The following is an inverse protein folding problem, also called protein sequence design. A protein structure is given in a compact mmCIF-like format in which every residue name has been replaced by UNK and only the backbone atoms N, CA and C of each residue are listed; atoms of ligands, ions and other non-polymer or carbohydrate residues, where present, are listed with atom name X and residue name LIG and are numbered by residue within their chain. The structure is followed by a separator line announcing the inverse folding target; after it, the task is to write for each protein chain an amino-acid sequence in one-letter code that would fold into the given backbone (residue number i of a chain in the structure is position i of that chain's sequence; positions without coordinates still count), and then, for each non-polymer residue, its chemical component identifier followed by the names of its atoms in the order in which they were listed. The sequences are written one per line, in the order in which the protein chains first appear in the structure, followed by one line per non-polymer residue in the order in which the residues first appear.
data_IF_249920500714
#
_entry.id   IF_249920500714
#
_cell.length_a   1.000
_cell.length_b   1.000
_cell.length_c   1.000
_cell.angle_alpha   90.00
_cell.angle_beta   90.00
_cell.angle_gamma   90.00
#
_symmetry.space_group_name_H-M   'P 1'
#
loop_
_entity.id
_entity.type
_entity.pdbx_description
1 polymer ?
#
# COMPACT_ATOMS: atom_id res chain seq x y z
N UNK A 1 -43.26 15.63 56.73
CA UNK A 1 -42.23 15.46 55.58
C UNK A 1 -42.00 14.08 54.95
N UNK A 2 -41.99 14.37 53.51
CA UNK A 2 -41.51 13.33 52.72
C UNK A 2 -42.30 11.76 52.20
N UNK A 3 -42.79 11.80 51.58
CA UNK A 3 -43.25 10.69 50.91
C UNK A 3 -41.81 10.37 49.42
N UNK A 4 -41.02 9.44 49.35
CA UNK A 4 -40.68 9.11 47.75
C UNK A 4 -40.04 7.43 48.03
N UNK A 5 -40.61 6.42 47.72
CA UNK A 5 -39.90 5.18 46.68
C UNK A 5 -39.38 5.86 45.60
N UNK A 6 -38.19 5.11 45.75
CA UNK A 6 -37.48 5.06 44.41
C UNK A 6 -36.83 3.27 44.75
N UNK A 7 -37.15 2.48 44.00
CA UNK A 7 -36.70 1.17 44.02
C UNK A 7 -35.89 1.27 42.68
N UNK A 8 -34.45 1.13 42.67
CA UNK A 8 -33.35 0.82 41.92
C UNK A 8 -33.57 -0.57 41.47
N UNK A 9 -33.66 -0.60 40.53
CA UNK A 9 -33.34 -2.17 39.89
C UNK A 9 -32.00 -1.93 39.49
N UNK A 10 -31.40 -3.07 40.50
CA UNK A 10 -29.85 -3.65 40.17
C UNK A 10 -29.44 -4.17 38.49
N UNK A 11 -28.75 -3.77 37.38
CA UNK A 11 -28.38 -4.07 36.28
C UNK A 11 -26.92 -4.67 36.76
N UNK A 12 -27.04 -6.28 36.91
CA UNK A 12 -25.72 -7.05 36.79
C UNK A 12 -25.16 -7.18 35.32
N UNK A 13 -24.78 -5.86 35.04
CA UNK A 13 -23.29 -6.29 33.87
C UNK A 13 -22.55 -7.40 34.14
N UNK A 14 -22.30 -8.77 33.53
CA UNK A 14 -21.79 -9.51 32.99
C UNK A 14 -20.19 -8.86 32.09
N UNK A 15 -19.20 -8.75 33.14
CA UNK A 15 -17.79 -8.10 33.09
C UNK A 15 -17.03 -9.59 32.39
N UNK A 16 -17.12 -9.54 30.71
CA UNK A 16 -16.55 -9.73 30.11
C UNK A 16 -14.97 -9.64 30.41
N UNK A 17 -14.15 -10.03 31.18
CA UNK A 17 -12.57 -9.45 30.61
C UNK A 17 -11.81 -9.81 29.26
N UNK A 18 -11.75 -8.06 28.90
CA UNK A 18 -11.46 -7.80 28.31
C UNK A 18 -9.75 -8.56 28.72
N UNK A 19 -9.00 -9.02 28.37
CA UNK A 19 -7.65 -9.05 28.68
C UNK A 19 -7.08 -8.06 28.01
N UNK A 20 -6.43 -6.91 28.51
CA UNK A 20 -5.82 -6.07 28.24
C UNK A 20 -4.36 -6.52 27.90
N UNK A 21 -3.76 -6.92 26.73
CA UNK A 21 -2.58 -6.89 26.41
C UNK A 21 -2.23 -6.04 27.16
N UNK A 22 -0.65 -6.36 27.29
CA UNK A 22 0.41 -4.59 27.65
C UNK A 22 0.37 -4.54 26.34
N UNK A 23 0.50 -3.34 26.54
CA UNK A 23 1.08 -2.26 25.15
C UNK A 23 2.61 -2.91 24.77
N UNK A 24 2.54 -3.36 23.64
CA UNK A 24 3.78 -4.04 23.52
C UNK A 24 4.79 -2.75 23.30
N UNK A 25 6.20 -3.19 23.63
CA UNK A 25 6.85 -2.29 24.29
C UNK A 25 7.30 -1.61 22.96
N UNK A 26 6.96 -0.09 22.87
CA UNK A 26 6.92 0.38 21.68
C UNK A 26 8.24 0.46 21.41
N UNK A 27 8.27 0.01 20.31
CA UNK A 27 9.78 0.07 19.26
C UNK A 27 10.11 1.03 19.15
N UNK A 28 11.69 1.37 19.82
CA UNK A 28 12.48 2.70 19.64
C UNK A 28 11.64 3.25 18.04
N UNK A 29 11.68 4.60 17.73
CA UNK A 29 11.61 4.94 16.42
C UNK A 29 12.28 4.76 15.84
N UNK A 30 12.72 3.90 14.79
CA UNK A 30 13.77 3.26 14.12
C UNK A 30 14.47 4.49 12.84
N UNK A 31 14.91 4.98 13.21
CA UNK A 31 15.74 6.02 12.51
C UNK A 31 15.53 6.18 10.89
N UNK A 32 15.18 6.47 9.93
CA UNK A 32 15.06 6.20 8.58
C UNK A 32 16.51 5.55 8.14
N UNK A 33 16.50 3.95 7.36
CA UNK A 33 17.94 3.61 7.03
C UNK A 33 17.80 4.01 5.58
N UNK A 34 18.95 5.36 5.71
CA UNK A 34 19.47 5.66 4.24
C UNK A 34 19.99 4.30 3.20
N UNK A 35 20.00 3.63 3.15
CA UNK A 35 19.76 2.30 2.41
C UNK A 35 18.67 1.72 1.74
N UNK A 36 17.71 2.58 2.33
CA UNK A 36 16.25 1.83 2.19
C UNK A 36 15.55 3.28 1.61
N UNK A 37 15.94 4.39 1.75
CA UNK A 37 14.93 5.87 1.52
C UNK A 37 14.77 5.64 0.05
N UNK A 38 15.44 5.07 -0.57
CA UNK A 38 15.07 5.15 -2.02
C UNK A 38 13.53 4.07 -2.18
N UNK A 39 13.62 2.98 -1.63
CA UNK A 39 12.14 2.78 -1.73
C UNK A 39 10.62 3.71 -1.51
N UNK A 40 11.00 4.75 -0.58
CA UNK A 40 9.56 5.48 -0.26
C UNK A 40 9.58 6.50 -1.21
N UNK A 41 10.96 6.68 -1.84
CA UNK A 41 10.77 7.52 -3.63
C UNK A 41 10.56 6.82 -4.78
N UNK A 42 10.66 5.23 -4.38
CA UNK A 42 10.06 4.27 -5.86
C UNK A 42 8.63 4.26 -5.54
N UNK A 43 8.25 3.85 -4.23
CA UNK A 43 6.26 4.33 -3.37
C UNK A 43 6.24 5.88 -4.26
N UNK A 44 6.66 6.66 -3.97
CA UNK A 44 6.07 8.01 -4.46
C UNK A 44 6.16 8.47 -5.97
N UNK A 45 6.82 8.08 -6.33
CA UNK A 45 7.13 7.72 -8.36
C UNK A 45 5.76 6.36 -8.58
N UNK A 46 5.67 5.61 -7.84
CA UNK A 46 4.71 4.53 -8.50
C UNK A 46 3.35 5.07 -8.47
N UNK A 47 3.04 5.53 -6.83
CA UNK A 47 2.28 6.34 -6.73
C UNK A 47 1.55 7.24 -8.53
N UNK A 48 2.59 8.09 -7.88
CA UNK A 48 2.31 9.65 -8.92
C UNK A 48 2.70 9.25 -10.35
N UNK A 49 2.57 8.03 -10.97
CA UNK A 49 3.09 7.73 -12.47
C UNK A 49 1.63 6.79 -12.68
N UNK A 50 0.48 6.31 -11.77
CA UNK A 50 -0.69 6.07 -12.26
C UNK A 50 -1.47 7.28 -12.76
N UNK A 51 -1.92 6.77 -14.18
CA UNK A 51 -2.84 8.29 -14.34
C UNK A 51 -4.20 8.85 -13.58
N UNK A 52 -5.31 7.56 -13.33
CA UNK A 52 -6.46 8.05 -12.25
C UNK A 52 -6.32 7.94 -10.88
N UNK A 53 -6.62 9.05 -10.38
CA UNK A 53 -6.74 9.27 -8.79
C UNK A 53 -7.46 8.10 -8.46
N UNK A 54 -8.24 7.16 -8.58
CA UNK A 54 -9.31 6.05 -7.99
C UNK A 54 -7.71 4.92 -8.45
N UNK A 55 -6.96 4.89 -8.94
CA UNK A 55 -6.32 3.92 -9.20
C UNK A 55 -4.83 4.40 -8.07
N UNK A 56 -4.33 5.79 -7.83
CA UNK A 56 -3.72 6.24 -6.85
C UNK A 56 -4.30 5.68 -5.34
N UNK A 57 -5.98 6.04 -5.24
CA UNK A 57 -6.13 5.91 -3.74
C UNK A 57 -6.02 4.55 -3.37
N UNK A 58 -5.87 4.00 -4.25
CA UNK A 58 -6.67 2.15 -4.29
C UNK A 58 -4.91 1.60 -3.88
N UNK A 59 -4.03 2.30 -4.71
CA UNK A 59 -2.50 1.58 -4.45
C UNK A 59 -2.21 2.01 -3.48
N UNK A 60 -2.18 3.32 -2.89
CA UNK A 60 -2.10 3.58 -1.52
C UNK A 60 -2.33 2.71 -0.51
N UNK A 61 -4.14 2.53 -0.34
CA UNK A 61 -4.54 2.11 0.42
C UNK A 61 -4.17 0.30 0.64
N UNK A 62 -3.89 -0.39 -0.28
CA UNK A 62 -3.83 -1.59 -0.36
C UNK A 62 -2.38 -1.92 -0.13
N UNK A 63 -1.71 -1.12 -0.26
CA UNK A 63 0.16 -1.05 0.36
C UNK A 63 -0.34 -0.83 1.83
N UNK A 64 -0.85 0.27 2.66
CA UNK A 64 -1.31 0.21 3.94
C UNK A 64 -1.84 -0.69 4.75
N UNK A 65 -2.93 -1.28 3.86
CA UNK A 65 -3.51 -2.29 4.24
C UNK A 65 -2.83 -4.08 4.40
N UNK A 66 -1.69 -4.34 3.36
CA UNK A 66 -1.10 -5.29 3.48
C UNK A 66 -0.07 -5.38 4.33
N UNK A 67 0.74 -4.30 4.17
CA UNK A 67 1.92 -4.01 4.93
C UNK A 67 1.79 -3.88 6.68
N UNK A 68 0.36 -2.98 7.07
CA UNK A 68 0.09 -3.34 8.75
C UNK A 68 0.88 -2.36 9.23
N UNK A 69 1.81 -1.43 8.59
CA UNK A 69 1.91 -0.57 9.32
C UNK A 69 1.01 1.18 9.40
N UNK A 70 0.50 1.20 10.71
CA UNK A 70 -0.31 2.38 11.32
C UNK A 70 0.06 3.58 10.22
N UNK A 71 -0.84 4.03 9.29
CA UNK A 71 -0.65 5.68 8.69
C UNK A 71 -0.36 6.32 9.77
N UNK A 72 -0.77 6.59 11.32
CA UNK A 72 -0.56 7.31 12.16
C UNK A 72 1.15 7.65 12.11
N UNK A 73 1.59 7.09 12.30
CA UNK A 73 3.48 6.67 12.57
C UNK A 73 4.03 7.90 12.41
N UNK A 74 4.89 8.84 13.07
CA UNK A 74 4.93 10.12 12.75
C UNK A 74 6.43 10.16 11.75
N UNK A 75 6.76 8.76 11.28
CA UNK A 75 7.90 9.09 10.69
C UNK A 75 7.82 8.27 9.35
N UNK A 76 6.13 7.81 9.56
CA UNK A 76 5.73 6.78 8.27
C UNK A 76 6.10 5.71 7.08
N UNK A 77 6.07 6.01 6.07
CA UNK A 77 7.38 5.20 4.66
C UNK A 77 8.75 5.31 5.00
N UNK A 78 9.49 6.39 5.95
CA UNK A 78 10.28 6.34 6.31
C UNK A 78 11.20 5.21 7.18
N UNK A 79 10.43 5.38 8.28
CA UNK A 79 10.79 4.55 9.19
C UNK A 79 10.46 2.61 9.03
N UNK A 80 9.78 2.80 8.46
CA UNK A 80 9.27 1.55 7.71
C UNK A 80 9.01 1.80 6.04
N UNK A 81 9.63 1.22 5.54
CA UNK A 81 9.58 0.91 3.72
C UNK A 81 8.59 -0.06 3.66
N UNK A 82 7.56 0.04 2.38
CA UNK A 82 7.17 -1.09 2.07
C UNK A 82 8.31 -1.89 1.07
N UNK A 83 8.21 -3.29 1.03
CA UNK A 83 9.06 -3.76 0.35
C UNK A 83 9.21 -3.96 -1.33
N UNK A 84 10.10 -3.71 -1.68
CA UNK A 84 10.08 -3.40 -3.37
C UNK A 84 9.19 -4.74 -4.29
N UNK A 85 9.07 -5.69 -3.93
CA UNK A 85 8.21 -6.71 -3.96
C UNK A 85 6.28 -6.55 -3.81
N UNK A 86 6.13 -5.85 -2.39
CA UNK A 86 5.18 -5.27 -2.28
C UNK A 86 4.63 -4.09 -3.40
N UNK A 87 5.75 -3.45 -3.73
CA UNK A 87 4.70 -2.30 -4.63
C UNK A 87 5.13 -2.61 -5.84
N UNK A 88 5.67 -3.90 -6.31
CA UNK A 88 5.76 -4.35 -7.70
C UNK A 88 4.11 -5.15 -7.98
N UNK A 89 3.64 -5.74 -6.94
CA UNK A 89 2.35 -6.48 -6.90
C UNK A 89 1.64 -5.53 -6.78
N UNK A 90 1.45 -4.44 -6.33
CA UNK A 90 0.12 -3.44 -6.53
C UNK A 90 0.29 -2.66 -7.67
N UNK A 91 1.72 -1.98 -8.43
CA UNK A 91 1.79 -1.68 -9.55
C UNK A 91 1.38 -2.13 -10.90
N UNK A 92 2.20 -3.40 -10.72
CA UNK A 92 0.79 -4.31 -11.61
C UNK A 92 -0.45 -4.88 -12.00
N UNK A 93 -0.98 -4.82 -10.90
CA UNK A 93 -2.12 -4.83 -10.56
C UNK A 93 -3.18 -3.61 -10.99
N UNK A 94 -2.25 -2.39 -10.95
CA UNK A 94 -3.40 -1.12 -11.48
C UNK A 94 -2.81 -0.79 -12.92
N UNK A 95 -1.70 -1.30 -13.15
CA UNK A 95 -1.46 -1.53 -15.01
C UNK A 95 -2.22 -2.38 -15.60
N UNK A 96 -2.59 -3.17 -14.96
CA UNK A 96 -3.36 -4.93 -15.35
C UNK A 96 -4.39 -4.02 -16.30
N UNK A 97 -5.60 -3.52 -15.43
CA UNK A 97 -6.79 -3.08 -16.39
C UNK A 97 -6.39 -2.26 -17.66
N UNK A 98 -5.36 -1.94 -17.54
CA UNK A 98 -5.25 -0.74 -18.75
C UNK A 98 -5.08 -1.89 -19.70
N UNK A 99 -3.80 -2.62 -19.56
CA UNK A 99 -3.17 -3.63 -20.87
C UNK A 99 -4.73 -4.63 -20.96
N UNK A 100 -5.76 -4.88 -19.79
CA UNK A 100 -6.36 -5.73 -20.58
C UNK A 100 -7.75 -5.16 -21.42
N UNK A 101 -7.95 -3.34 -21.38
CA UNK A 101 -8.89 -2.84 -22.12
C UNK A 101 -7.83 -2.34 -23.09
N UNK A 102 -7.27 -2.95 -23.99
CA UNK A 102 -6.12 -2.60 -25.06
C UNK A 102 -6.12 -0.82 -24.50
N UNK A 103 -5.42 -0.64 -23.85
CA UNK A 103 -4.93 0.75 -23.70
C UNK A 103 -3.62 0.44 -23.57
N UNK A 104 -2.61 -0.14 -24.08
CA UNK A 104 -1.50 -0.12 -23.75
C UNK A 104 -0.34 0.81 -23.88
N UNK A 105 -0.98 1.89 -24.75
CA UNK A 105 -0.63 3.57 -24.42
C UNK A 105 -0.39 4.01 -23.10
N UNK A 106 -1.95 4.06 -22.50
CA UNK A 106 -1.87 4.60 -21.19
C UNK A 106 -0.90 3.39 -19.83
N UNK A 107 -1.04 2.46 -20.37
CA UNK A 107 0.34 1.66 -19.49
C UNK A 107 1.55 1.83 -19.74
N UNK A 108 2.26 2.76 -20.66
CA UNK A 108 3.29 2.35 -21.23
C UNK A 108 3.66 3.89 -20.44
N UNK A 109 2.91 4.92 -20.99
CA UNK A 109 2.68 5.99 -20.28
C UNK A 109 3.16 6.07 -19.12
N UNK A 110 2.44 5.42 -18.03
CA UNK A 110 2.44 5.19 -16.52
C UNK A 110 4.17 4.75 -16.44
N UNK A 111 4.38 3.83 -17.43
CA UNK A 111 6.04 3.35 -17.02
C UNK A 111 6.88 4.13 -17.30
N UNK A 112 6.60 4.83 -18.37
CA UNK A 112 7.71 6.42 -18.40
C UNK A 112 7.87 7.19 -17.25
N UNK A 113 6.25 7.54 -16.92
CA UNK A 113 6.35 8.53 -16.19
C UNK A 113 7.32 7.95 -14.81
N UNK A 114 6.93 7.22 -14.05
CA UNK A 114 7.31 5.89 -13.30
C UNK A 114 8.82 6.16 -12.95
N UNK A 115 9.69 5.91 -14.17
CA UNK A 115 10.45 6.28 -14.95
C UNK A 115 11.69 7.51 -14.87
N UNK A 116 10.40 8.30 -14.87
CA UNK A 116 10.80 9.44 -15.05
C UNK A 116 10.80 10.37 -13.46
N UNK A 117 9.71 10.27 -12.71
CA UNK A 117 9.77 10.72 -11.37
C UNK A 117 10.92 10.15 -10.35
N UNK A 118 11.01 8.57 -10.56
CA UNK A 118 12.01 7.65 -9.98
C UNK A 118 13.38 8.53 -9.88
N UNK A 119 13.61 9.18 -11.05
CA UNK A 119 14.84 9.77 -11.63
C UNK A 119 14.97 11.35 -11.04
N UNK A 120 13.89 11.92 -10.67
CA UNK A 120 13.68 13.47 -10.27
C UNK A 120 13.14 13.22 -8.91
N UNK A 121 13.33 12.32 -7.88
CA UNK A 121 12.87 12.11 -6.36
C UNK A 121 14.27 12.44 -5.93
N UNK A 122 14.33 12.59 -4.47
CA UNK A 122 15.23 13.02 -3.58
C UNK A 122 14.97 11.86 -2.32
N UNK A 123 15.91 10.91 -1.90
CA UNK A 123 16.99 10.67 -2.52
C UNK A 123 16.69 10.02 -3.86
N UNK A 124 17.34 9.90 -5.10
CA UNK A 124 17.02 9.42 -6.58
C UNK A 124 16.50 7.41 -6.22
N UNK A 125 15.60 7.10 -7.23
CA UNK A 125 15.79 5.42 -6.67
C UNK A 125 17.07 5.28 -7.76
N UNK A 126 18.21 4.08 -7.32
CA UNK A 126 19.58 3.76 -7.94
C UNK A 126 19.16 3.00 -9.13
N UNK A 127 19.52 3.41 -10.22
CA UNK A 127 19.18 2.77 -11.76
C UNK A 127 18.77 1.06 -11.58
N UNK A 128 19.95 0.30 -10.73
CA UNK A 128 19.81 -1.03 -11.00
C UNK A 128 18.59 -1.52 -10.23
N UNK A 129 17.96 -1.09 -9.10
CA UNK A 129 16.94 -1.26 -8.38
C UNK A 129 15.75 -0.56 -9.24
N UNK A 130 16.21 0.23 -9.96
CA UNK A 130 14.53 1.08 -10.63
C UNK A 130 14.16 -0.37 -12.25
N UNK A 131 15.46 -0.60 -12.62
CA UNK A 131 15.34 -1.62 -13.93
C UNK A 131 14.74 -2.75 -13.11
N UNK A 132 15.43 -3.44 -11.91
CA UNK A 132 14.72 -4.51 -11.39
C UNK A 132 12.91 -4.73 -10.95
N UNK A 133 12.92 -3.32 -10.47
CA UNK A 133 11.57 -3.08 -10.25
C UNK A 133 11.00 -3.10 -11.50
N UNK A 134 10.52 -2.44 -12.66
CA UNK A 134 9.95 -2.43 -14.07
C UNK A 134 10.43 -3.57 -14.60
N UNK A 135 11.32 -4.48 -14.58
CA UNK A 135 11.50 -5.95 -15.24
C UNK A 135 9.75 -6.42 -14.19
N UNK A 136 10.00 -6.92 -13.12
CA UNK A 136 9.61 -7.39 -12.17
C UNK A 136 8.03 -7.11 -12.34
N UNK A 137 7.66 -5.82 -12.53
CA UNK A 137 6.33 -5.45 -12.86
C UNK A 137 5.76 -5.76 -14.53
N UNK A 138 6.70 -5.78 -15.04
CA UNK A 138 6.34 -5.81 -16.62
C UNK A 138 6.34 -8.21 -16.89
N UNK A 139 6.36 -8.70 -15.71
CA UNK A 139 7.18 -10.12 -16.35
C UNK A 139 5.31 -10.64 -14.81
N UNK A 140 5.06 -9.63 -13.59
CA UNK A 140 3.65 -10.17 -13.67
C UNK A 140 2.31 -9.57 -13.99
N UNK A 141 2.87 -8.19 -15.00
CA UNK A 141 1.57 -7.64 -16.23
C UNK A 141 1.55 -9.14 -16.94
N UNK A 142 2.38 -9.76 -17.37
CA UNK A 142 2.37 -10.93 -18.70
C UNK A 142 1.90 -11.72 -17.48
N UNK A 143 1.89 -12.07 -16.57
CA UNK A 143 1.25 -13.14 -15.63
C UNK A 143 0.14 -12.78 -15.43
N UNK A 144 -0.72 -11.57 -15.05
CA UNK A 144 -2.28 -11.29 -14.85
C UNK A 144 -2.85 -11.41 -16.32
N UNK A 145 -2.07 -10.87 -16.87
CA UNK A 145 -2.48 -10.02 -18.42
C UNK A 145 -3.53 -11.78 -19.29
N UNK A 146 -2.37 -13.09 -18.70
CA UNK A 146 -2.39 -14.39 -19.44
C UNK A 146 -4.11 -14.81 -18.49
N UNK A 147 -3.61 -14.81 -17.25
CA UNK A 147 -4.77 -15.28 -16.22
C UNK A 147 -6.52 -14.97 -16.43
N UNK A 148 -6.47 -13.84 -16.94
CA UNK A 148 -7.72 -13.17 -17.01
C UNK A 148 -8.22 -13.36 -18.71
N UNK A 149 -7.10 -13.56 -19.53
CA UNK A 149 -7.24 -13.56 -21.14
C UNK A 149 -8.18 -15.07 -21.15
N UNK A 150 -7.54 -16.30 -20.08
CA UNK A 150 -8.48 -17.52 -20.34
C UNK A 150 -9.64 -17.84 -19.72
N UNK A 151 -10.05 -16.63 -18.40
CA UNK A 151 -11.57 -16.60 -17.61
C UNK A 151 -12.31 -16.05 -18.50
N UNK A 152 -11.99 -15.00 -19.50
CA UNK A 152 -12.87 -14.27 -20.70
C UNK A 152 -13.48 -15.42 -21.70
N UNK A 153 -12.81 -16.67 -21.91
CA UNK A 153 -12.91 -17.93 -22.95
C UNK A 153 -13.41 -18.70 -22.56
N UNK A 154 -14.25 -18.61 -21.66
CA UNK A 154 -15.48 -19.47 -21.02
C UNK A 154 -16.81 -19.25 -20.40
N UNK A 155 -17.28 -18.65 -21.59
CA UNK A 155 -19.10 -18.41 -21.06
C UNK A 155 -19.36 -19.04 -22.44
#
# INVERSE_FOLDING_TARGET
MKALLLTATAFASLASGIAILPPSPYKVPHAPDPATMWRVSLYQAAASSLVEQAARDTFTAQIYKIWRVPMNDPCGLKCYTPSAELLVHECAARLAPYVQAHEEKTASDAVEMLKTLSRATEPPVPADKLTDFINSVMDQLATLGFRNGVDAGLV
#
